data_IF_048039477639
#
_entry.id   IF_048039477639
#
_cell.length_a   1.000
_cell.length_b   1.000
_cell.length_c   1.000
_cell.angle_alpha   90.00
_cell.angle_beta   90.00
_cell.angle_gamma   90.00
#
_symmetry.space_group_name_H-M   'P 1'
#
loop_
_entity.id
_entity.type
_entity.pdbx_description
1 polymer ?
#
# COMPACT_ATOMS: atom_id res chain seq x y z
N UNK A 1 -4.85 -16.01 -6.37
CA UNK A 1 -4.57 -14.57 -5.53
C UNK A 1 -4.92 -14.43 -4.56
N UNK A 2 -4.44 -13.76 -3.17
CA UNK A 2 -4.69 -13.92 -2.07
C UNK A 2 -5.22 -12.78 -2.34
N UNK A 3 -6.49 -12.23 -1.28
CA UNK A 3 -7.35 -10.93 -1.28
C UNK A 3 -7.31 -11.11 0.18
N UNK A 4 -7.06 -9.76 0.66
CA UNK A 4 -7.31 -9.07 1.79
C UNK A 4 -7.87 -7.78 1.68
N UNK A 5 -7.20 -7.01 3.06
CA UNK A 5 -8.28 -6.01 3.63
C UNK A 5 -7.12 -5.17 4.07
N UNK A 6 -7.64 -3.56 3.92
CA UNK A 6 -6.93 -3.02 4.81
C UNK A 6 -7.80 -2.99 6.56
N UNK A 7 -6.74 -3.48 7.41
CA UNK A 7 -7.08 -3.82 8.34
C UNK A 7 -8.02 -2.58 9.43
N UNK A 8 -7.40 -1.51 9.21
CA UNK A 8 -8.67 -0.45 9.80
C UNK A 8 -10.38 -0.19 9.00
N UNK A 9 -10.00 -0.46 7.74
CA UNK A 9 -11.34 -0.22 7.15
C UNK A 9 -12.35 -1.62 7.69
N UNK A 10 -11.85 -2.71 8.84
CA UNK A 10 -12.58 -3.64 8.95
C UNK A 10 -13.45 -3.10 10.17
N UNK A 11 -14.99 -2.67 10.58
CA UNK A 11 -15.51 -2.55 11.53
C UNK A 11 -16.34 -3.78 11.88
N UNK A 12 -15.81 -4.04 13.04
CA UNK A 12 -16.21 -5.39 14.13
C UNK A 12 -17.87 -5.19 14.94
N UNK A 13 -18.64 -3.61 14.81
CA UNK A 13 -19.87 -2.99 15.07
C UNK A 13 -19.52 -3.56 16.16
N UNK A 14 -18.52 -3.65 17.25
CA UNK A 14 -18.58 -3.31 18.47
C UNK A 14 -18.20 -1.71 18.74
N UNK A 15 -18.11 -1.01 20.53
CA UNK A 15 -17.60 0.02 20.58
C UNK A 15 -16.39 0.53 20.41
N UNK A 16 -16.38 1.80 20.19
CA UNK A 16 -15.30 2.53 19.51
C UNK A 16 -13.56 1.65 20.58
N UNK A 17 -13.99 1.33 21.60
CA UNK A 17 -12.86 0.82 22.69
C UNK A 17 -12.57 -0.60 21.98
N UNK A 18 -13.78 -1.28 21.55
CA UNK A 18 -13.73 -3.00 21.81
C UNK A 18 -12.97 -3.34 20.71
N UNK A 19 -12.80 -2.37 19.68
CA UNK A 19 -12.20 -2.14 18.45
C UNK A 19 -11.14 -2.30 18.00
N UNK A 20 -10.36 -3.15 18.92
CA UNK A 20 -9.14 -3.65 18.81
C UNK A 20 -8.70 -4.48 17.70
N UNK A 21 -7.07 -4.42 17.56
CA UNK A 21 -6.43 -5.08 16.30
C UNK A 21 -7.06 -6.78 16.39
N UNK A 22 -6.80 -7.30 17.67
CA UNK A 22 -7.26 -8.45 17.30
C UNK A 22 -8.74 -8.92 17.28
N UNK A 23 -10.37 -7.91 17.50
CA UNK A 23 -11.07 -8.15 17.14
C UNK A 23 -11.65 -8.00 15.74
N UNK A 24 -10.28 -7.11 15.07
CA UNK A 24 -10.71 -6.75 13.55
C UNK A 24 -10.07 -7.78 12.21
N UNK A 25 -8.81 -8.59 13.34
CA UNK A 25 -8.18 -9.68 12.47
C UNK A 25 -9.45 -10.61 12.78
N UNK A 26 -9.98 -11.32 14.00
CA UNK A 26 -11.23 -12.10 13.45
C UNK A 26 -12.38 -12.12 12.94
N UNK A 27 -12.20 -10.61 12.82
CA UNK A 27 -13.31 -10.40 12.00
C UNK A 27 -13.03 -10.72 10.57
N UNK A 28 -11.77 -9.92 10.03
CA UNK A 28 -11.41 -10.28 8.60
C UNK A 28 -11.60 -11.55 7.97
N UNK A 29 -11.14 -12.53 9.15
CA UNK A 29 -10.70 -14.15 8.67
C UNK A 29 -12.36 -14.67 8.85
N UNK A 30 -13.50 -14.18 9.61
CA UNK A 30 -14.72 -14.50 9.51
C UNK A 30 -15.60 -14.01 8.36
N UNK A 31 -14.93 -12.98 7.56
CA UNK A 31 -15.57 -12.19 6.80
C UNK A 31 -14.58 -13.04 5.00
N UNK A 32 -13.43 -14.06 5.61
CA UNK A 32 -12.96 -15.14 4.09
C UNK A 32 -11.97 -14.11 3.37
N UNK A 33 -11.19 -13.10 4.28
CA UNK A 33 -9.93 -12.84 3.78
C UNK A 33 -8.85 -13.50 4.08
N UNK A 34 -7.59 -13.32 3.48
CA UNK A 34 -6.32 -14.10 3.87
C UNK A 34 -5.28 -13.32 4.23
N UNK A 35 -5.05 -12.24 4.37
CA UNK A 35 -3.98 -11.58 4.24
C UNK A 35 -4.58 -10.12 4.65
N UNK A 36 -3.90 -8.88 5.24
CA UNK A 36 -4.19 -7.73 5.53
C UNK A 36 -3.15 -6.43 5.49
N UNK A 37 -3.64 -5.13 5.09
CA UNK A 37 -2.94 -4.35 4.77
C UNK A 37 -2.68 -3.31 6.20
N UNK A 38 -1.65 -3.78 7.03
CA UNK A 38 -1.90 -3.22 8.55
C UNK A 38 -1.02 -1.88 8.57
N UNK A 39 -1.88 -0.87 9.10
CA UNK A 39 -0.77 0.29 9.66
C UNK A 39 -1.13 0.74 11.28
N UNK A 40 -0.10 0.59 12.49
CA UNK A 40 -0.43 0.32 13.00
C UNK A 40 -1.08 1.80 14.17
N UNK A 41 -0.67 2.80 13.54
CA UNK A 41 -1.56 3.76 14.11
C UNK A 41 -2.90 4.28 13.67
N UNK A 42 -3.31 3.18 12.81
CA UNK A 42 -5.21 3.01 12.43
C UNK A 42 -5.51 1.83 13.15
N UNK A 43 -5.28 0.90 13.42
CA UNK A 43 -5.75 0.13 14.39
C UNK A 43 -5.52 0.30 16.15
N UNK A 44 -4.24 0.77 16.31
CA UNK A 44 -4.13 0.89 17.66
C UNK A 44 -3.87 2.27 18.19
N UNK A 45 -4.90 2.10 19.01
CA UNK A 45 -5.05 3.95 20.02
C UNK A 45 -4.60 3.98 20.97
N UNK A 46 -4.29 5.45 21.28
CA UNK A 46 -3.30 5.94 22.16
C UNK A 46 -1.52 5.52 22.75
N UNK A 47 -1.15 5.40 21.00
CA UNK A 47 0.29 5.28 20.89
C UNK A 47 1.21 5.57 19.78
N UNK A 48 1.63 6.30 20.10
CA UNK A 48 2.72 7.12 18.77
C UNK A 48 3.79 6.32 18.68
N UNK A 49 3.48 5.82 17.55
CA UNK A 49 4.23 4.89 16.83
C UNK A 49 5.74 5.89 16.40
N UNK A 50 6.38 5.84 16.97
CA UNK A 50 7.93 6.53 17.09
C UNK A 50 8.77 5.08 17.35
N UNK A 51 9.97 5.30 17.44
CA UNK A 51 11.34 4.61 17.50
C UNK A 51 11.08 3.54 18.98
N UNK A 52 10.34 5.05 19.73
CA UNK A 52 10.38 3.72 20.98
C UNK A 52 9.58 2.98 21.25
N UNK A 53 8.14 3.27 20.21
CA UNK A 53 7.24 1.97 20.41
C UNK A 53 7.28 1.06 19.29
N UNK A 54 7.75 0.84 18.48
CA UNK A 54 8.41 -0.10 17.40
C UNK A 54 9.51 -1.12 18.20
N UNK A 55 8.89 -1.64 18.60
CA UNK A 55 9.51 -2.87 19.78
C UNK A 55 9.47 -4.02 19.07
N UNK A 56 10.39 -5.33 19.46
CA UNK A 56 10.47 -6.43 19.16
C UNK A 56 9.23 -7.22 19.62
N UNK A 57 8.53 -6.58 20.52
CA UNK A 57 7.17 -6.98 21.86
C UNK A 57 6.29 -6.72 20.96
N UNK A 58 6.16 -5.59 20.41
CA UNK A 58 4.84 -4.71 19.18
C UNK A 58 4.91 -6.00 17.96
N UNK A 59 6.30 -6.21 17.69
CA UNK A 59 6.53 -7.51 16.41
C UNK A 59 5.54 -8.77 16.41
N UNK A 60 6.45 -9.00 17.87
CA UNK A 60 5.87 -10.43 18.38
C UNK A 60 4.45 -10.31 18.77
N UNK A 61 3.99 -9.28 19.20
CA UNK A 61 2.35 -9.32 19.60
C UNK A 61 1.43 -9.36 18.34
N UNK A 62 1.81 -8.89 17.50
CA UNK A 62 1.15 -8.53 15.95
C UNK A 62 1.47 -9.97 14.92
N UNK A 63 2.51 -10.68 15.32
CA UNK A 63 2.55 -12.19 14.67
C UNK A 63 1.70 -12.73 15.19
N UNK A 64 1.82 -13.21 16.50
CA UNK A 64 0.96 -14.04 17.39
C UNK A 64 -1.00 -13.80 16.94
N UNK A 65 -0.95 -12.23 16.34
CA UNK A 65 -2.77 -11.85 16.35
C UNK A 65 -3.22 -12.18 15.14
N UNK A 66 -2.33 -11.99 14.24
CA UNK A 66 -2.11 -12.81 12.77
C UNK A 66 -2.17 -14.05 12.34
N UNK A 67 -1.36 -14.89 13.23
CA UNK A 67 -1.11 -16.73 13.22
C UNK A 67 -2.50 -16.88 13.81
N UNK A 68 -2.85 -15.93 15.02
CA UNK A 68 -4.18 -17.05 15.25
C UNK A 68 -5.31 -17.01 14.30
N UNK A 69 -5.11 -15.19 13.97
CA UNK A 69 -6.44 -15.23 12.34
C UNK A 69 -6.24 -16.04 11.59
N UNK A 70 -5.40 -16.48 11.11
CA UNK A 70 -4.94 -17.24 10.13
C UNK A 70 -4.25 -16.09 8.73
N UNK A 71 -3.93 -15.05 9.09
CA UNK A 71 -3.76 -13.77 7.88
C UNK A 71 -2.09 -13.48 7.79
N UNK A 72 -2.20 -13.27 6.83
CA UNK A 72 -0.84 -12.84 6.69
C UNK A 72 -0.54 -11.16 6.73
N UNK A 73 -0.04 -10.71 7.08
CA UNK A 73 0.38 -9.22 6.52
C UNK A 73 1.17 -8.60 5.66
N UNK A 74 0.47 -8.61 4.68
CA UNK A 74 0.59 -7.79 2.79
C UNK A 74 1.38 -7.32 3.09
N UNK A 75 1.03 -6.28 3.63
CA UNK A 75 1.64 -4.52 4.15
C UNK A 75 1.83 -4.04 5.53
N UNK A 76 2.96 -3.90 6.07
CA UNK A 76 3.13 -3.03 7.11
C UNK A 76 3.20 -1.47 6.41
N UNK A 77 2.20 -0.74 6.74
CA UNK A 77 2.06 0.52 6.46
C UNK A 77 2.56 1.21 6.50
N UNK A 78 3.63 2.40 6.34
CA UNK A 78 4.77 3.60 7.00
C UNK A 78 4.13 4.58 5.87
N UNK A 79 3.57 5.15 5.88
CA UNK A 79 2.58 6.78 4.60
C UNK A 79 3.64 8.27 5.46
N UNK A 80 4.56 8.01 5.70
CA UNK A 80 5.51 8.94 5.71
C UNK A 80 6.49 9.96 4.73
N UNK A 81 6.38 11.07 4.72
CA UNK A 81 6.89 11.66 3.30
C UNK A 81 8.25 11.90 3.60
N UNK A 82 8.85 11.06 2.73
CA UNK A 82 10.77 11.13 2.71
C UNK A 82 11.57 12.00 1.27
N UNK A 83 10.02 12.84 0.95
CA UNK A 83 11.24 14.09 0.20
C UNK A 83 10.21 14.78 1.19
N UNK A 84 10.28 15.21 2.08
CA UNK A 84 10.07 16.30 3.72
C UNK A 84 10.89 17.17 3.53
N UNK A 85 10.90 18.32 3.19
CA UNK A 85 12.02 19.54 2.85
C UNK A 85 12.86 19.73 4.28
N UNK A 86 12.30 19.50 5.34
CA UNK A 86 13.39 19.74 6.52
C UNK A 86 14.04 18.61 6.46
N UNK A 87 15.48 18.72 6.77
CA UNK A 87 16.32 17.77 6.96
C UNK A 87 16.43 16.86 8.12
N UNK A 88 15.85 17.60 9.09
CA UNK A 88 15.97 17.02 11.10
C UNK A 88 14.83 15.69 10.65
N UNK A 89 13.49 16.65 10.39
CA UNK A 89 12.08 15.87 10.39
C UNK A 89 12.05 14.55 9.46
N UNK A 90 13.12 15.20 8.21
CA UNK A 90 13.34 13.86 7.16
C UNK A 90 14.09 12.63 8.01
N UNK A 91 14.81 13.11 8.66
CA UNK A 91 15.80 12.27 9.59
C UNK A 91 14.95 11.08 10.65
N UNK A 92 13.49 12.16 11.18
CA UNK A 92 12.86 11.63 12.05
C UNK A 92 12.24 10.50 11.67
N UNK A 93 11.37 10.94 10.71
CA UNK A 93 10.87 10.41 9.37
C UNK A 93 11.50 8.64 8.82
N UNK A 94 12.78 9.10 8.49
CA UNK A 94 13.83 7.36 8.06
C UNK A 94 14.19 6.41 9.17
N UNK A 95 14.08 7.16 10.54
CA UNK A 95 14.29 6.32 11.85
C UNK A 95 13.01 5.78 11.79
N UNK A 96 11.75 6.38 11.79
CA UNK A 96 10.50 5.77 11.72
C UNK A 96 10.18 4.41 10.58
N UNK A 97 11.15 4.63 9.24
CA UNK A 97 11.15 3.58 8.48
C UNK A 97 12.04 2.29 8.64
N UNK A 98 13.48 2.61 9.55
CA UNK A 98 14.09 1.64 9.88
C UNK A 98 12.90 0.88 10.89
N UNK A 99 12.26 1.43 12.31
CA UNK A 99 11.88 0.46 13.05
C UNK A 99 10.59 -0.17 12.39
N UNK A 100 10.15 0.37 11.61
CA UNK A 100 9.03 -0.56 10.75
C UNK A 100 9.76 -1.87 10.08
N UNK A 101 10.63 -1.22 9.20
CA UNK A 101 11.87 -2.56 8.87
C UNK A 101 12.43 -3.45 9.61
N UNK A 102 12.63 -3.25 10.73
CA UNK A 102 12.91 -4.01 12.29
C UNK A 102 11.44 -5.13 12.31
N UNK A 103 10.28 -4.33 13.14
CA UNK A 103 9.31 -5.13 13.43
C UNK A 103 9.08 -5.97 11.70
N UNK A 104 8.54 -5.82 10.82
CA UNK A 104 8.30 -6.60 9.48
C UNK A 104 8.96 -7.67 9.18
N UNK A 105 10.53 -7.39 9.81
CA UNK A 105 11.38 -8.96 9.60
C UNK A 105 11.07 -10.17 10.78
N UNK A 106 10.57 -9.22 12.11
CA UNK A 106 10.60 -10.32 12.83
C UNK A 106 9.26 -10.31 12.81
N UNK A 107 7.95 -9.67 12.18
CA UNK A 107 6.63 -10.45 12.21
C UNK A 107 5.89 -11.16 10.39
N UNK A 108 6.91 -11.31 9.63
CA UNK A 108 7.14 -11.97 8.75
C UNK A 108 6.14 -11.12 7.54
N UNK A 109 6.03 -9.80 7.78
CA UNK A 109 5.25 -8.99 7.04
C UNK A 109 5.74 -8.95 5.56
N UNK A 110 5.21 -9.26 4.20
CA UNK A 110 5.27 -8.76 2.76
C UNK A 110 6.41 -7.81 2.60
N UNK A 111 5.91 -6.62 2.95
CA UNK A 111 6.36 -5.87 2.29
C UNK A 111 6.33 -4.50 3.65
N UNK A 112 7.22 -3.46 3.46
CA UNK A 112 6.60 -1.70 4.23
C UNK A 112 6.71 -1.14 2.46
N UNK A 113 5.19 -0.88 3.09
CA UNK A 113 4.75 0.16 1.81
C UNK A 113 4.64 1.25 2.42
N UNK A 114 4.90 1.96 1.23
CA UNK A 114 4.65 3.77 1.50
C UNK A 114 4.32 4.26 -0.06
N UNK A 115 3.62 5.31 0.18
CA UNK A 115 3.49 6.53 -1.18
C UNK A 115 4.62 7.01 -1.41
N UNK A 116 4.63 8.04 -2.49
CA UNK A 116 5.87 8.93 -2.45
C UNK A 116 5.63 10.22 -2.07
N UNK A 117 4.45 10.94 -1.90
CA UNK A 117 4.91 11.98 -1.01
C UNK A 117 4.60 13.54 -1.96
N UNK A 118 5.04 14.52 -1.48
CA UNK A 118 4.91 15.94 -2.01
C UNK A 118 6.15 16.37 -1.40
N UNK A 119 7.21 17.20 -2.01
CA UNK A 119 8.23 18.15 -2.14
C UNK A 119 7.79 19.39 -0.39
N UNK A 120 7.05 19.51 -0.03
CA UNK A 120 6.00 20.18 0.48
C UNK A 120 5.87 19.43 2.17
N UNK A 121 5.58 20.06 3.26
CA UNK A 121 5.33 20.05 4.58
C UNK A 121 3.63 19.58 4.99
N UNK A 122 2.87 19.86 3.84
CA UNK A 122 1.47 19.55 3.90
C UNK A 122 1.60 18.80 3.08
N UNK A 123 2.69 17.91 2.32
CA UNK A 123 1.98 16.57 2.40
C UNK A 123 1.00 16.79 0.80
N UNK A 124 0.92 17.65 0.06
CA UNK A 124 -0.25 17.54 -1.01
C UNK A 124 0.42 17.96 -2.09
N UNK A 125 -0.36 17.96 -3.26
CA UNK A 125 0.50 18.34 -4.59
C UNK A 125 0.18 19.43 -4.74
N UNK A 126 0.84 20.40 -5.26
CA UNK A 126 1.63 21.24 -5.65
C UNK A 126 2.45 21.39 -7.34
N UNK A 127 2.61 22.72 -7.38
CA UNK A 127 3.00 22.72 -8.94
C UNK A 127 4.60 22.36 -9.28
N UNK A 128 5.05 22.13 -7.78
CA UNK A 128 6.50 21.35 -7.74
C UNK A 128 6.28 20.12 -7.51
N UNK A 129 5.38 18.96 -7.44
CA UNK A 129 5.54 17.36 -7.19
C UNK A 129 5.78 16.55 -8.19
N UNK A 130 5.20 17.30 -9.62
CA UNK A 130 5.92 16.66 -10.53
C UNK A 130 7.22 17.08 -11.20
N UNK A 131 8.19 18.12 -10.47
CA UNK A 131 9.64 18.32 -10.94
C UNK A 131 10.36 17.23 -10.36
N UNK A 132 11.91 17.29 -11.51
CA UNK A 132 12.48 16.32 -11.35
C UNK A 132 13.46 16.68 -9.92
N UNK A 133 13.68 17.54 -9.50
CA UNK A 133 14.00 18.02 -8.14
C UNK A 133 13.28 17.15 -7.61
N UNK A 134 11.79 17.18 -7.79
CA UNK A 134 11.14 16.37 -6.31
C UNK A 134 11.29 15.05 -6.63
N UNK A 135 11.75 14.44 -7.64
CA UNK A 135 11.70 13.12 -7.68
C UNK A 135 13.56 13.04 -6.91
N UNK A 136 14.50 14.08 -7.25
CA UNK A 136 15.61 13.65 -7.03
C UNK A 136 15.73 13.17 -5.10
N UNK A 137 15.04 14.57 -5.50
CA UNK A 137 14.65 14.52 -3.20
C UNK A 137 14.02 13.11 -2.85
N UNK A 138 12.99 12.41 -3.41
CA UNK A 138 12.36 11.55 -3.00
C UNK A 138 13.21 10.05 -2.85
N UNK A 139 14.11 9.96 -4.35
CA UNK A 139 15.11 9.15 -4.06
C UNK A 139 16.55 9.62 -3.34
N UNK A 140 16.94 10.38 -3.25
CA UNK A 140 17.83 10.62 -1.78
C UNK A 140 16.71 10.13 -0.51
N UNK A 141 15.87 10.38 -0.32
CA UNK A 141 15.25 10.10 1.10
C UNK A 141 14.61 8.92 1.51
N UNK A 142 14.57 8.06 0.41
CA UNK A 142 14.79 6.38 -0.07
C UNK A 142 15.66 5.82 0.09
N UNK A 143 16.74 6.18 -0.13
CA UNK A 143 17.76 5.14 -0.64
C UNK A 143 18.20 4.79 0.89
N UNK A 144 18.54 5.41 1.93
CA UNK A 144 19.13 5.39 3.50
C UNK A 144 17.55 3.94 4.08
N UNK A 145 16.41 3.66 3.62
CA UNK A 145 15.45 2.97 3.96
C UNK A 145 15.31 1.99 3.29
N UNK A 146 16.09 2.22 1.85
CA UNK A 146 16.35 0.98 1.12
C UNK A 146 17.45 -0.13 1.70
N UNK A 147 18.91 0.87 2.05
CA UNK A 147 19.96 -0.05 2.33
C UNK A 147 19.60 -0.30 4.03
N UNK A 148 18.60 -0.21 5.22
CA UNK A 148 18.32 -1.13 6.09
C UNK A 148 17.32 -1.93 5.66
N UNK A 149 16.62 -1.85 4.65
CA UNK A 149 15.62 -3.01 4.60
C UNK A 149 16.43 -4.29 3.81
N UNK A 150 17.54 -3.87 3.25
CA UNK A 150 18.48 -4.88 2.75
C UNK A 150 19.30 -5.51 3.81
N UNK A 151 19.77 -4.84 5.19
CA UNK A 151 20.44 -5.34 6.03
C UNK A 151 19.19 -6.01 6.68
N UNK A 152 18.13 -5.91 6.74
CA UNK A 152 17.16 -7.06 7.63
C UNK A 152 16.46 -8.49 6.97
N UNK A 153 16.67 -8.01 5.19
CA UNK A 153 15.91 -8.77 4.08
C UNK A 153 14.94 -8.79 4.19
N UNK A 154 14.24 -7.00 3.96
CA UNK A 154 12.74 -6.75 4.03
C UNK A 154 12.99 -6.42 2.65
N UNK A 155 11.79 -6.35 2.44
CA UNK A 155 10.93 -5.39 0.99
C UNK A 155 10.33 -4.06 1.56
N UNK A 156 11.03 -2.91 0.99
CA UNK A 156 10.38 -2.35 0.82
C UNK A 156 9.67 -1.72 -0.50
N UNK A 157 8.04 -1.16 -0.78
CA UNK A 157 7.47 -0.90 -2.07
C UNK A 157 7.00 0.47 -1.81
N UNK A 158 6.89 0.60 -3.07
CA UNK A 158 6.42 2.40 -3.00
C UNK A 158 5.28 1.93 -4.05
N UNK A 159 4.77 2.86 -3.20
CA UNK A 159 3.15 3.10 -4.27
C UNK A 159 2.62 4.33 -5.36
N UNK A 160 3.04 4.21 -6.39
CA UNK A 160 3.23 5.24 -7.46
C UNK A 160 1.26 5.70 -7.41
N UNK A 161 1.14 7.22 -7.24
CA UNK A 161 0.14 7.94 -7.51
C UNK A 161 0.22 9.06 -7.82
N UNK A 162 -0.55 9.54 -8.62
CA UNK A 162 -1.05 10.55 -9.52
C UNK A 162 -0.60 11.54 -9.13
N UNK A 163 -1.31 12.11 -8.01
CA UNK A 163 -1.13 13.12 -6.52
C UNK A 163 0.47 13.51 -5.88
N UNK A 164 1.03 12.04 -6.18
CA UNK A 164 2.18 12.04 -5.87
C UNK A 164 3.73 12.50 -6.66
N UNK A 165 4.81 12.38 -5.39
CA UNK A 165 6.28 12.47 -6.88
C UNK A 165 6.54 11.87 -7.83
N UNK A 166 6.16 10.68 -7.56
CA UNK A 166 6.19 9.18 -8.50
C UNK A 166 4.45 9.08 -8.84
N UNK A 167 3.84 9.90 -10.02
CA UNK A 167 2.86 9.96 -10.50
C UNK A 167 2.48 8.47 -11.68
N UNK A 168 3.25 7.86 -11.71
CA UNK A 168 2.90 7.28 -13.49
C UNK A 168 4.34 5.93 -13.25
N UNK A 169 3.99 5.05 -14.02
CA UNK A 169 5.18 3.75 -14.35
C UNK A 169 6.45 4.13 -14.96
N UNK A 170 6.83 5.27 -15.53
CA UNK A 170 8.15 5.99 -16.11
C UNK A 170 9.02 6.37 -14.91
N UNK A 171 7.69 7.64 -13.86
CA UNK A 171 9.00 8.03 -12.87
C UNK A 171 9.07 6.73 -11.78
N UNK A 172 8.29 5.86 -11.84
CA UNK A 172 8.70 4.95 -11.08
C UNK A 172 9.83 3.82 -11.26
N UNK A 173 9.92 3.24 -12.77
CA UNK A 173 11.22 2.84 -13.22
C UNK A 173 12.27 3.82 -13.15
N UNK A 174 12.15 4.98 -12.89
CA UNK A 174 13.13 6.06 -12.69
C UNK A 174 13.99 5.56 -10.94
N UNK A 175 13.01 5.65 -10.41
CA UNK A 175 13.37 5.45 -8.48
C UNK A 175 13.66 4.09 -8.64
N UNK A 176 13.37 3.14 -8.97
CA UNK A 176 13.85 1.64 -8.92
C UNK A 176 15.34 1.58 -9.84
N UNK A 177 15.29 2.01 -11.11
CA UNK A 177 16.72 2.19 -11.37
C UNK A 177 17.84 3.03 -10.80
N UNK A 178 17.23 4.62 -10.29
CA UNK A 178 18.68 4.83 -9.32
C UNK A 178 18.85 4.06 -7.79
N UNK A 179 17.80 3.63 -7.63
CA UNK A 179 18.16 2.57 -6.11
C UNK A 179 19.22 1.30 -6.61
N UNK A 180 18.52 0.61 -7.51
CA UNK A 180 19.45 -0.64 -7.94
C UNK A 180 19.10 -2.19 -7.42
N UNK A 181 18.05 -1.76 -6.15
CA UNK A 181 17.65 -2.55 -5.29
C UNK A 181 16.43 -3.82 -5.51
N UNK A 182 17.22 -4.96 -5.13
CA UNK A 182 16.12 -6.14 -5.18
C UNK A 182 15.16 -5.61 -4.26
N UNK A 183 15.39 -5.24 -2.74
CA UNK A 183 14.39 -4.85 -1.60
C UNK A 183 13.91 -3.90 -2.16
N UNK A 184 13.92 -3.03 -2.96
CA UNK A 184 12.75 -2.40 -3.33
C UNK A 184 11.90 -2.70 -4.67
N UNK A 185 10.64 -2.86 -4.09
CA UNK A 185 9.28 -3.00 -5.25
C UNK A 185 8.40 -2.04 -5.43
N UNK A 186 7.39 -2.74 -5.69
CA UNK A 186 6.01 -1.87 -6.19
C UNK A 186 4.99 -2.17 -5.70
N UNK A 187 4.01 -1.43 -4.90
CA UNK A 187 2.56 -1.62 -4.82
C UNK A 187 1.83 -1.33 -6.34
N UNK A 188 0.98 -2.08 -6.86
CA UNK A 188 0.01 -1.69 -8.04
C UNK A 188 -0.88 -1.26 -7.31
N UNK A 189 -1.45 -0.38 -6.86
CA UNK A 189 -2.66 0.04 -7.43
C UNK A 189 -3.17 0.66 -8.66
N UNK A 190 -4.18 0.14 -9.74
CA UNK A 190 -4.71 0.76 -10.84
C UNK A 190 -5.22 2.21 -10.79
N UNK A 191 -6.07 2.62 -9.60
CA UNK A 191 -6.91 3.60 -9.78
C UNK A 191 -6.14 4.54 -9.15
N UNK A 192 -5.18 3.94 -8.66
CA UNK A 192 -4.44 5.56 -7.92
C UNK A 192 -3.66 6.38 -9.18
N UNK A 193 -3.18 5.29 -10.33
CA UNK A 193 -2.94 6.40 -11.64
C UNK A 193 -3.19 6.57 -12.29
N UNK A 194 -4.99 6.82 -11.97
CA UNK A 194 -5.73 7.42 -12.83
C UNK A 194 -6.29 9.15 -12.41
N UNK A 195 -6.34 10.13 -13.16
CA UNK A 195 -7.34 11.04 -12.77
C UNK A 195 -7.85 11.36 -13.63
N UNK A 196 -8.98 12.37 -13.91
CA UNK A 196 -9.82 12.84 -14.65
C UNK A 196 -9.55 13.28 -16.15
N UNK A 197 -7.91 13.40 -16.45
CA UNK A 197 -8.05 13.25 -17.91
C UNK A 197 -6.96 12.62 -18.69
N UNK A 198 -7.45 11.39 -17.59
CA UNK A 198 -6.55 10.26 -18.24
C UNK A 198 -7.91 8.65 -18.15
N UNK A 199 -8.63 8.88 -17.50
CA UNK A 199 -10.09 7.69 -17.13
C UNK A 199 -10.45 7.18 -18.42
N UNK A 200 -10.37 7.80 -19.68
CA UNK A 200 -10.45 7.40 -21.34
C UNK A 200 -9.47 6.73 -21.59
N UNK A 201 -8.53 6.68 -21.30
CA UNK A 201 -7.73 5.99 -21.65
C UNK A 201 -6.62 4.68 -20.24
N UNK A 202 -7.66 4.65 -19.36
CA UNK A 202 -7.18 4.00 -18.49
C UNK A 202 -6.85 2.23 -18.89
N UNK A 203 -7.30 1.56 -19.96
CA UNK A 203 -6.41 0.16 -20.20
C UNK A 203 -5.49 0.38 -20.65
N UNK A 204 -4.64 1.74 -21.57
CA UNK A 204 -3.54 2.04 -22.17
C UNK A 204 -2.97 1.95 -20.42
N UNK A 205 -3.30 3.14 -19.62
CA UNK A 205 -2.21 3.35 -18.31
C UNK A 205 -2.09 2.06 -17.55
N UNK A 206 -3.15 1.31 -17.35
CA UNK A 206 -2.60 0.19 -16.42
C UNK A 206 -1.79 -0.86 -17.17
N UNK A 207 -2.19 -1.13 -18.62
CA UNK A 207 -1.22 -1.70 -19.52
C UNK A 207 -0.19 -1.41 -19.65
N UNK A 208 0.66 -0.37 -19.49
CA UNK A 208 1.91 0.34 -19.42
C UNK A 208 2.67 0.18 -18.17
N UNK A 209 1.86 0.30 -16.82
CA UNK A 209 2.62 -0.01 -15.74
C UNK A 209 2.39 -1.63 -15.33
N UNK A 210 1.89 -2.03 -15.76
CA UNK A 210 1.78 -3.89 -16.02
C UNK A 210 3.20 -3.92 -17.09
N UNK A 211 3.30 -3.69 -17.86
CA UNK A 211 4.51 -3.95 -18.81
C UNK A 211 6.09 -3.43 -18.28
N UNK A 212 6.06 -2.12 -18.05
CA UNK A 212 6.91 -1.42 -17.34
C UNK A 212 7.52 -2.15 -15.66
N UNK A 213 6.51 -2.88 -15.03
CA UNK A 213 6.77 -2.44 -13.78
C UNK A 213 6.41 -4.27 -13.18
N UNK A 214 5.51 -4.83 -13.88
CA UNK A 214 5.28 -6.44 -13.49
C UNK A 214 5.94 -7.10 -13.02
N UNK A 215 7.16 -7.17 -13.42
CA UNK A 215 8.22 -8.09 -12.34
C UNK A 215 8.76 -7.45 -10.87
N UNK A 216 8.68 -6.32 -10.66
CA UNK A 216 8.77 -5.48 -9.51
C UNK A 216 7.52 -5.31 -8.52
N UNK A 217 6.31 -5.51 -9.12
CA UNK A 217 5.33 -6.07 -8.45
C UNK A 217 5.21 -6.99 -6.92
N UNK A 218 4.94 -6.33 -6.18
CA UNK A 218 4.89 -6.63 -4.80
C UNK A 218 3.84 -7.33 -4.09
N UNK A 219 2.73 -6.52 -4.65
CA UNK A 219 1.09 -6.34 -3.45
C UNK A 219 0.45 -5.91 -4.67
N UNK A 220 -0.68 -6.00 -4.92
CA UNK A 220 -1.86 -5.45 -5.77
C UNK A 220 -2.98 -4.77 -4.37
N UNK A 221 -2.85 -3.33 -4.84
CA UNK A 221 -4.57 -2.86 -3.98
C UNK A 221 -5.42 -2.53 -4.83
N UNK A 222 -6.44 -2.95 -4.63
CA UNK A 222 -7.72 -2.98 -5.49
C UNK A 222 -8.89 -2.29 -4.46
N UNK A 223 -9.26 -0.95 -5.39
CA UNK A 223 -9.94 -0.67 -5.25
C UNK A 223 -11.01 -0.01 -6.54
N UNK A 224 -12.04 0.81 -6.45
CA UNK A 224 -12.61 1.38 -7.57
C UNK A 224 -12.65 3.15 -7.86
N UNK A 225 -13.21 3.38 -8.67
CA UNK A 225 -13.57 5.46 -8.46
C UNK A 225 -14.68 5.37 -9.12
N UNK A 226 -15.50 6.66 -9.12
CA UNK A 226 -16.49 7.42 -9.41
C UNK A 226 -15.83 8.71 -9.93
N UNK A 227 -16.30 9.52 -10.75
CA UNK A 227 -15.95 11.15 -11.13
C UNK A 227 -16.42 11.64 -10.39
N UNK A 228 -15.70 12.82 -9.58
CA UNK A 228 -16.27 13.64 -8.67
C UNK A 228 -15.74 14.78 -9.09
N UNK A 229 -16.74 15.61 -9.89
CA UNK A 229 -16.15 16.81 -10.22
C UNK A 229 -14.82 16.69 -11.15
N UNK A 230 -13.84 17.80 -10.47
CA UNK A 230 -12.44 17.83 -11.26
C UNK A 230 -12.05 16.91 -10.19
N UNK A 231 -12.30 15.88 -9.73
CA UNK A 231 -11.05 14.79 -9.09
C UNK A 231 -11.77 13.60 -9.21
N UNK A 232 -11.32 12.39 -9.05
CA UNK A 232 -11.81 10.90 -8.82
C UNK A 232 -11.87 10.45 -7.40
N UNK A 233 -13.25 10.15 -7.13
CA UNK A 233 -13.51 9.52 -5.66
C UNK A 233 -13.00 7.58 -5.42
N UNK A 234 -12.47 7.66 -5.08
CA UNK A 234 -11.74 6.58 -4.59
C UNK A 234 -13.17 5.94 -3.62
N UNK A 235 -13.88 4.59 -4.11
CA UNK A 235 -14.61 3.61 -3.75
C UNK A 235 -14.56 2.07 -3.16
N UNK A 236 -15.14 1.32 -2.91
CA UNK A 236 -15.20 -0.16 -3.01
C UNK A 236 -14.97 -0.82 -4.37
N UNK A 237 -13.91 -1.92 -4.30
CA UNK A 237 -13.89 -2.72 -5.25
C UNK A 237 -14.97 -3.17 -6.23
N UNK A 238 -15.23 -2.76 -7.05
CA UNK A 238 -16.86 -3.53 -8.41
C UNK A 238 -17.85 -2.46 -7.97
N UNK A 239 -17.90 -1.17 -7.22
CA UNK A 239 -18.76 -0.48 -7.17
C UNK A 239 -18.72 0.80 -8.25
N UNK A 240 -17.50 0.89 -8.97
CA UNK A 240 -17.45 2.09 -9.53
C UNK A 240 -17.10 1.78 -11.28
N UNK A 241 -16.09 2.48 -12.08
CA UNK A 241 -15.86 2.60 -13.30
C UNK A 241 -14.68 1.77 -14.05
N UNK A 242 -14.14 1.48 -12.72
CA UNK A 242 -12.71 -0.14 -12.94
C UNK A 242 -13.28 -1.10 -14.03
N UNK A 243 -12.46 -1.75 -14.63
CA UNK A 243 -12.55 -2.65 -15.65
C UNK A 243 -10.95 -3.53 -15.03
N UNK A 244 -11.22 -4.56 -13.82
CA UNK A 244 -10.22 -5.10 -13.66
C UNK A 244 -9.70 -6.86 -14.33
N UNK A 245 -9.80 -6.59 -15.40
CA UNK A 245 -10.09 -8.06 -16.33
C UNK A 245 -8.15 -7.75 -16.72
N UNK A 246 -7.51 -6.66 -17.04
CA UNK A 246 -6.58 -6.71 -17.40
C UNK A 246 -5.53 -6.94 -16.16
N UNK A 247 -5.80 -6.39 -14.89
CA UNK A 247 -5.02 -5.99 -13.83
C UNK A 247 -5.01 -8.11 -12.98
N UNK A 248 -6.30 -8.36 -13.18
CA UNK A 248 -6.40 -9.82 -12.97
C UNK A 248 -6.29 -10.72 -13.94
N UNK A 249 -6.09 -10.53 -15.30
CA UNK A 249 -4.81 -11.59 -16.06
C UNK A 249 -3.79 -11.25 -15.74
N UNK A 250 -2.97 -10.37 -15.65
CA UNK A 250 -1.53 -10.17 -14.96
C UNK A 250 -1.70 -10.88 -14.06
N UNK A 251 -2.74 -10.54 -12.99
CA UNK A 251 -1.95 -11.77 -11.30
C UNK A 251 -2.13 -13.33 -11.99
N UNK A 252 -3.50 -13.42 -12.62
CA UNK A 252 -3.37 -15.03 -13.08
C UNK A 252 -2.27 -15.31 -13.54
N UNK A 253 -1.84 -14.73 -14.80
CA UNK A 253 -0.59 -15.36 -15.82
C UNK A 253 0.65 -15.19 -15.12
N UNK A 254 1.12 -14.18 -14.12
CA UNK A 254 2.74 -14.15 -13.92
C UNK A 254 2.68 -13.71 -12.70
N UNK A 255 1.76 -13.50 -11.28
CA UNK A 255 1.99 -13.60 -10.16
C UNK A 255 0.51 -14.70 -9.51
N UNK A 256 0.43 -15.80 -9.82
CA UNK A 256 -0.70 -16.63 -9.26
C UNK A 256 -0.67 -16.47 -7.23
N UNK A 257 0.13 -16.21 -6.87
CA UNK A 257 0.02 -15.91 -5.15
C UNK A 257 -0.09 -14.84 -4.47
N UNK A 258 0.30 -13.41 -5.72
CA UNK A 258 0.25 -12.47 -5.35
C UNK A 258 -1.00 -11.88 -3.91
N UNK A 259 -0.35 -11.16 -3.18
CA UNK A 259 -1.21 -10.89 -2.19
C UNK A 259 -2.02 -9.44 -2.80
N UNK A 260 -3.51 -9.42 -3.12
CA UNK A 260 -4.09 -8.17 -3.12
C UNK A 260 -5.29 -8.08 -2.19
N UNK A 261 -4.75 -6.49 -1.89
CA UNK A 261 -5.89 -5.65 -0.64
C UNK A 261 -6.76 -4.58 -1.02
N UNK A 262 -8.08 -5.33 -0.51
CA UNK A 262 -8.63 -3.63 -0.72
C UNK A 262 -8.43 -2.86 0.06
N UNK A 263 -9.17 -1.72 -0.80
CA UNK A 263 -9.10 -0.68 -0.11
C UNK A 263 -10.50 0.37 -0.06
N UNK A 264 -10.92 1.42 0.57
CA UNK A 264 -12.16 1.90 0.46
C UNK A 264 -13.34 1.50 0.95
N UNK A 265 -13.37 0.63 1.25
CA UNK A 265 -14.26 -0.73 2.04
C UNK A 265 -15.05 -0.87 3.30
N UNK A 266 -16.06 -0.64 3.17
CA UNK A 266 -17.54 -0.55 4.32
C UNK A 266 -17.97 -2.04 4.85
N UNK A 267 -18.28 -1.96 5.59
CA UNK A 267 -19.26 -3.42 6.24
C UNK A 267 -19.74 -3.74 5.14
N UNK A 268 -20.72 -2.94 4.69
CA UNK A 268 -21.59 -3.38 3.96
C UNK A 268 -21.07 -4.01 2.18
N UNK A 269 -19.88 -3.44 1.91
CA UNK A 269 -19.37 -4.05 0.77
C UNK A 269 -18.15 -4.50 0.66
N UNK A 270 -17.83 -4.92 1.91
CA UNK A 270 -16.21 -5.29 2.04
C UNK A 270 -16.18 -6.55 1.74
N UNK A 271 -17.16 -8.21 2.01
CA UNK A 271 -17.51 -9.31 1.44
C UNK A 271 -17.85 -9.13 -0.10
N UNK A 272 -18.57 -8.58 -0.64
CA UNK A 272 -19.00 -8.44 -1.94
C UNK A 272 -17.97 -7.88 -2.60
N UNK A 273 -17.47 -6.74 -2.59
CA UNK A 273 -16.32 -6.14 -3.01
C UNK A 273 -15.47 -7.56 -3.52
N UNK A 274 -14.86 -8.75 -2.22
CA UNK A 274 -14.51 -9.98 -2.43
C UNK A 274 -14.76 -10.44 -3.64
N UNK A 275 -16.10 -11.16 -3.07
CA UNK A 275 -16.33 -12.05 -4.14
C UNK A 275 -16.56 -11.70 -5.08
N UNK A 276 -16.71 -10.57 -5.39
CA UNK A 276 -16.95 -9.88 -6.66
C UNK A 276 -15.45 -10.28 -7.14
N UNK A 277 -14.70 -9.86 -7.00
CA UNK A 277 -12.80 -10.10 -7.35
C UNK A 277 -12.79 -11.17 -7.44
N UNK A 278 -13.15 -12.57 -6.95
CA UNK A 278 -12.74 -13.98 -7.12
C UNK A 278 -13.38 -14.56 -8.04
N UNK A 279 -14.79 -14.03 -8.29
CA UNK A 279 -15.43 -14.10 -9.49
C UNK A 279 -14.83 -14.00 -10.58
N UNK A 280 -14.50 -13.09 -10.69
CA UNK A 280 -13.79 -12.11 -11.74
C UNK A 280 -12.52 -12.87 -12.09
N UNK A 281 -11.88 -12.76 -11.20
CA UNK A 281 -10.55 -13.77 -11.26
C UNK A 281 -10.95 -15.54 -11.96
N UNK A 282 -11.99 -15.89 -11.45
CA UNK A 282 -12.22 -17.11 -11.56
C UNK A 282 -12.80 -17.06 -13.51
N UNK A 283 -13.23 -16.17 -13.43
CA UNK A 283 -13.93 -16.61 -14.86
C UNK A 283 -12.78 -15.68 -16.23
N UNK A 284 -11.52 -15.22 -15.74
CA UNK A 284 -10.67 -14.98 -16.66
C UNK A 284 -9.29 -16.43 -17.02
#
# INVERSE_FOLDING_TARGET
MQIGIRLHDVNTGLAPEAQTMEARVEKAREEGFSCVHLAFSKVIKGVTFDDCALTEGLALYTKRVLDRGGLDAAVLGCYLNLAHPDPDKLKEIQSRYYGHIRVAALMGAGVVGTETGAPNVEYKMDANTHTQEALDTFIRGLASVVECAEQYGVTVAIEPVWKHIVYNADRAVQVLSSIGSRNLRIILDPVNLLYPGNTAQRERVIGDAIEKLGDRVAVVHLKDYVPAGDDLKSIAAGTGEMDYTRILRFVKERKPYIQATLENTTNDNAVTSREFLEHAYEAI
#
